data_IF_315999874963
#
_entry.id   IF_315999874963
#
_cell.length_a   1.000
_cell.length_b   1.000
_cell.length_c   1.000
_cell.angle_alpha   90.00
_cell.angle_beta   90.00
_cell.angle_gamma   90.00
#
_symmetry.space_group_name_H-M   'P 1'
#
loop_
_entity.id
_entity.type
_entity.pdbx_description
1 polymer ?
#
# COMPACT_ATOMS: atom_id res chain seq x y z
N UNK A 1 7.37 -12.14 -0.07
CA UNK A 1 6.09 -11.82 0.15
C UNK A 1 6.06 -11.29 1.66
N UNK A 2 6.27 -11.57 2.79
CA UNK A 2 6.19 -10.92 3.67
C UNK A 2 6.71 -10.04 4.14
N UNK A 3 7.74 -9.34 4.09
CA UNK A 3 8.00 -8.33 3.57
C UNK A 3 7.83 -7.23 2.61
N UNK A 4 6.63 -7.49 1.68
CA UNK A 4 5.96 -6.57 1.10
C UNK A 4 4.70 -6.52 1.58
N UNK A 5 3.71 -7.79 2.22
CA UNK A 5 2.68 -6.86 3.40
C UNK A 5 2.90 -6.50 4.26
N UNK A 6 4.15 -6.48 5.07
CA UNK A 6 5.06 -5.97 6.27
C UNK A 6 5.05 -4.41 6.04
N UNK A 7 5.60 -4.63 5.15
CA UNK A 7 5.90 -3.18 4.92
C UNK A 7 4.89 -2.02 4.29
N UNK A 8 3.71 -2.84 3.46
CA UNK A 8 2.55 -1.79 3.41
C UNK A 8 1.46 -1.83 4.72
N UNK A 9 1.44 -2.51 5.37
CA UNK A 9 0.60 -2.66 6.42
C UNK A 9 1.36 -1.47 7.67
N UNK A 10 2.63 -1.48 7.19
CA UNK A 10 3.62 -0.89 8.22
C UNK A 10 3.74 0.90 7.69
N UNK A 11 3.16 1.17 6.26
CA UNK A 11 2.88 2.49 5.92
C UNK A 11 1.56 2.78 6.22
N UNK A 12 0.56 1.69 6.04
CA UNK A 12 -0.60 2.44 6.77
C UNK A 12 -0.56 2.64 8.43
N UNK A 13 0.23 1.84 8.98
CA UNK A 13 -0.05 1.88 10.65
C UNK A 13 0.50 3.38 10.92
N UNK A 14 1.59 4.00 10.16
CA UNK A 14 2.48 5.03 10.43
C UNK A 14 1.64 6.19 10.30
N UNK A 15 0.82 6.05 8.90
CA UNK A 15 0.33 7.24 8.52
C UNK A 15 -0.96 7.48 8.94
N UNK A 16 -1.42 6.77 9.47
CA UNK A 16 -3.06 6.68 9.88
C UNK A 16 -3.09 6.74 11.52
N UNK A 17 -3.57 8.53 11.62
CA UNK A 17 -3.75 9.18 12.95
C UNK A 17 -4.59 8.18 14.10
N UNK A 18 -4.43 8.65 15.55
CA UNK A 18 -5.00 7.95 16.64
C UNK A 18 -6.44 7.89 16.16
N UNK A 19 -6.73 6.68 16.39
CA UNK A 19 -8.21 6.28 16.34
C UNK A 19 -8.63 5.95 14.49
N UNK A 20 -7.74 6.36 13.80
CA UNK A 20 -8.66 5.62 12.47
C UNK A 20 -8.43 4.02 12.70
N UNK A 21 -8.39 3.52 11.43
CA UNK A 21 -9.09 2.72 11.06
C UNK A 21 -7.84 1.92 10.18
N UNK A 22 -7.79 0.77 9.55
CA UNK A 22 -7.12 -0.01 8.68
C UNK A 22 -8.03 -0.92 8.33
N UNK A 23 -8.00 -1.44 7.28
CA UNK A 23 -9.29 -2.47 6.47
C UNK A 23 -8.47 -3.07 5.95
N UNK A 24 -7.91 -4.26 5.75
CA UNK A 24 -7.03 -5.32 5.02
C UNK A 24 -7.67 -6.39 4.69
N UNK A 25 -7.89 -6.40 3.19
CA UNK A 25 -8.92 -7.67 2.75
C UNK A 25 -8.01 -8.30 1.74
N UNK A 26 -8.69 -9.39 1.09
CA UNK A 26 -7.80 -10.69 0.50
C UNK A 26 -9.08 -10.89 -0.36
N UNK A 27 -9.43 -11.26 -1.62
CA UNK A 27 -10.18 -11.48 -2.65
C UNK A 27 -9.60 -12.25 -3.72
N UNK A 28 -10.26 -12.98 -4.19
CA UNK A 28 -9.83 -14.05 -5.65
C UNK A 28 -10.77 -13.34 -6.52
N UNK A 29 -10.09 -12.18 -7.78
CA UNK A 29 -10.75 -11.70 -8.85
C UNK A 29 -9.99 -11.99 -10.29
N UNK A 30 -10.57 -12.86 -11.38
CA UNK A 30 -9.94 -12.85 -12.50
C UNK A 30 -8.84 -13.15 -12.46
N UNK A 31 -8.76 -14.56 -11.89
CA UNK A 31 -7.70 -15.64 -11.67
C UNK A 31 -6.44 -14.82 -10.59
N UNK A 32 -6.24 -13.50 -10.37
CA UNK A 32 -5.80 -12.96 -9.71
C UNK A 32 -6.18 -13.04 -8.15
N UNK A 33 -4.93 -13.13 -7.20
CA UNK A 33 -5.39 -12.79 -6.10
C UNK A 33 -4.98 -11.18 -6.05
N UNK A 34 -6.26 -10.78 -5.08
CA UNK A 34 -5.89 -9.20 -5.21
C UNK A 34 -6.29 -8.85 -3.52
N UNK A 35 -5.08 -7.89 -2.94
CA UNK A 35 -4.78 -7.32 -1.44
C UNK A 35 -4.92 -6.38 -1.22
N UNK A 36 -6.01 -5.33 -0.86
CA UNK A 36 -5.97 -3.97 -0.27
C UNK A 36 -5.98 -3.69 1.06
N UNK A 37 -4.88 -2.39 1.35
CA UNK A 37 -4.67 -2.39 2.79
C UNK A 37 -5.53 -0.73 2.35
N UNK A 38 -6.66 -0.02 3.09
CA UNK A 38 -7.21 0.83 3.42
C UNK A 38 -7.27 1.28 4.64
N UNK A 39 -6.97 2.40 4.14
CA UNK A 39 -7.08 3.43 5.47
C UNK A 39 -7.79 4.56 5.55
N UNK A 40 -7.28 5.18 6.95
CA UNK A 40 -7.71 6.67 7.16
C UNK A 40 -7.58 7.73 7.47
N UNK A 41 -6.26 7.75 6.76
CA UNK A 41 -5.31 8.82 6.73
C UNK A 41 -5.68 9.94 6.05
N UNK A 42 -4.74 10.71 6.07
CA UNK A 42 -4.83 12.11 5.20
C UNK A 42 -5.13 11.97 4.22
N UNK A 43 -4.68 11.21 3.08
CA UNK A 43 -4.52 10.53 1.79
C UNK A 43 -3.56 11.79 1.28
N UNK A 44 -2.96 11.45 -0.24
CA UNK A 44 -1.52 12.06 -0.64
C UNK A 44 -2.52 13.22 -1.96
N UNK A 45 -1.39 14.29 -2.01
CA UNK A 45 -1.94 15.50 -3.39
C UNK A 45 -1.61 14.33 -4.14
N UNK A 46 -2.77 14.43 -5.24
CA UNK A 46 -3.08 14.07 -6.71
C UNK A 46 -1.21 14.24 -7.33
N UNK A 47 -0.69 15.28 -7.00
CA UNK A 47 0.79 15.62 -8.18
C UNK A 47 1.74 14.51 -7.46
N UNK A 48 1.22 14.44 -5.97
CA UNK A 48 2.83 13.28 -5.29
C UNK A 48 2.45 11.65 -5.47
N UNK A 49 0.78 11.10 -6.19
CA UNK A 49 0.84 9.89 -6.11
C UNK A 49 2.10 9.69 -7.54
N UNK A 50 2.30 9.76 -7.94
CA UNK A 50 3.47 9.16 -8.87
C UNK A 50 4.78 8.94 -8.56
N UNK A 51 4.52 9.59 -7.89
CA UNK A 51 6.22 9.56 -6.84
C UNK A 51 6.02 8.37 -5.73
N UNK A 52 5.13 8.13 -5.01
CA UNK A 52 4.78 7.53 -3.83
C UNK A 52 6.05 6.47 -3.93
N UNK A 53 6.59 5.50 -5.24
CA UNK A 53 7.66 4.50 -5.13
C UNK A 53 8.60 4.81 -5.12
N UNK A 54 9.05 6.24 -5.90
CA UNK A 54 10.70 6.95 -5.61
C UNK A 54 11.27 6.68 -4.01
N UNK A 55 12.68 6.31 -4.19
CA UNK A 55 13.52 6.16 -3.03
C UNK A 55 13.66 7.83 -2.40
N UNK A 56 13.38 7.56 -1.12
CA UNK A 56 13.35 8.66 0.02
C UNK A 56 12.08 9.75 -0.33
N UNK A 57 11.60 9.42 -1.01
CA UNK A 57 10.11 10.34 -1.31
C UNK A 57 9.31 10.01 -0.10
N UNK A 58 8.76 10.97 0.18
CA UNK A 58 7.97 11.90 1.07
C UNK A 58 6.61 12.33 1.09
N UNK A 59 5.20 11.94 0.63
CA UNK A 59 4.55 12.65 0.88
C UNK A 59 3.61 13.30 2.07
N UNK A 60 4.16 12.91 3.15
CA UNK A 60 3.83 13.37 4.81
C UNK A 60 4.71 14.24 5.50
N UNK A 61 4.16 15.02 6.61
CA UNK A 61 4.83 16.35 6.97
C UNK A 61 5.96 15.40 7.64
N UNK A 62 6.98 16.22 8.03
CA UNK A 62 8.54 16.13 8.77
C UNK A 62 8.24 15.41 9.64
N UNK A 63 7.28 15.45 10.89
CA UNK A 63 7.05 15.23 11.98
C UNK A 63 6.63 13.50 11.75
N UNK A 64 6.36 13.24 10.97
CA UNK A 64 6.03 11.81 10.91
C UNK A 64 7.33 10.69 10.67
N UNK A 65 8.26 10.27 11.34
CA UNK A 65 9.45 9.37 11.13
C UNK A 65 9.03 8.59 10.05
N UNK A 66 10.05 8.35 9.41
CA UNK A 66 10.36 7.88 7.90
C UNK A 66 11.01 7.72 6.99
N UNK A 67 11.81 6.70 6.09
CA UNK A 67 12.89 6.13 5.46
C UNK A 67 12.21 6.69 4.17
N UNK A 68 10.97 6.72 3.91
CA UNK A 68 10.68 6.95 2.42
C UNK A 68 11.00 5.84 1.73
N UNK A 69 11.16 4.36 2.36
CA UNK A 69 11.86 3.23 1.34
C UNK A 69 11.10 2.31 1.28
N UNK A 70 10.12 2.21 1.72
CA UNK A 70 8.96 1.13 2.66
C UNK A 70 8.06 0.86 0.59
N UNK A 71 7.55 1.90 0.32
CA UNK A 71 7.01 1.41 -0.77
C UNK A 71 7.53 1.36 -2.22
N UNK A 72 9.19 1.65 -2.04
CA UNK A 72 10.02 1.27 -3.02
C UNK A 72 10.50 -0.09 -3.09
N UNK A 73 10.64 -0.36 -1.89
CA UNK A 73 10.91 -2.23 -1.72
C UNK A 73 9.57 -2.91 -2.00
N UNK A 74 8.03 -2.24 -1.53
CA UNK A 74 7.03 -3.09 -1.88
C UNK A 74 6.97 -3.32 -3.78
N UNK A 75 7.12 -1.87 -4.06
CA UNK A 75 7.15 -2.07 -5.92
C UNK A 75 8.73 -2.78 -6.47
N UNK A 76 9.32 -3.37 -5.35
CA UNK A 76 10.84 -3.83 -6.09
C UNK A 76 10.60 -5.12 -6.11
N UNK A 77 9.60 -5.89 -4.76
CA UNK A 77 9.50 -7.83 -4.50
C UNK A 77 8.68 -7.40 -5.64
N UNK A 78 7.06 -6.62 -5.51
CA UNK A 78 5.96 -7.00 -6.54
C UNK A 78 6.52 -7.65 -7.84
N UNK A 79 7.31 -6.25 -8.62
CA UNK A 79 7.79 -6.61 -9.99
C UNK A 79 8.68 -7.75 -9.85
N UNK A 80 9.74 -8.02 -8.84
CA UNK A 80 10.45 -9.40 -9.03
C UNK A 80 9.91 -10.95 -9.14
N UNK A 81 8.35 -10.12 -8.55
CA UNK A 81 6.88 -11.87 -8.34
C UNK A 81 5.90 -11.86 -9.43
N UNK A 82 5.93 -10.40 -10.40
CA UNK A 82 5.24 -10.30 -11.50
C UNK A 82 3.80 -10.13 -10.79
N UNK A 83 3.97 -9.89 -9.20
CA UNK A 83 2.74 -8.62 -8.95
C UNK A 83 2.99 -7.10 -9.00
N UNK A 84 1.51 -6.23 -9.22
CA UNK A 84 1.37 -5.26 -9.52
C UNK A 84 0.77 -4.44 -8.49
N UNK A 85 1.46 -3.36 -7.77
CA UNK A 85 1.18 -2.31 -6.63
C UNK A 85 0.12 -1.01 -7.20
N UNK A 86 -0.39 -0.47 -6.97
CA UNK A 86 -1.25 0.93 -7.13
C UNK A 86 -1.54 1.11 -6.03
N UNK A 87 -1.05 2.78 -6.00
CA UNK A 87 -1.99 3.50 -4.41
C UNK A 87 -2.69 4.76 -5.08
N UNK A 88 -3.35 4.42 -4.61
CA UNK A 88 -4.24 5.68 -4.86
C UNK A 88 -5.22 6.56 -3.80
N UNK A 89 -5.95 7.59 -3.56
CA UNK A 89 -6.70 8.11 -2.26
C UNK A 89 -8.17 7.62 -2.72
N UNK A 90 -8.53 7.49 -1.73
CA UNK A 90 -10.21 7.06 -1.29
C UNK A 90 -11.27 7.70 -2.21
N UNK A 91 -12.11 7.69 -2.52
CA UNK A 91 -12.74 8.88 -3.19
C UNK A 91 -14.19 8.75 -2.45
N UNK A 92 -14.19 7.93 -1.35
CA UNK A 92 -15.72 8.27 -0.47
C UNK A 92 -15.06 9.06 0.91
N UNK A 93 -13.83 9.31 1.30
CA UNK A 93 -13.82 9.74 2.63
C UNK A 93 -12.13 9.98 2.10
N UNK A 94 -11.79 10.81 3.00
CA UNK A 94 -10.07 11.05 3.49
C UNK A 94 -9.75 9.14 3.76
N UNK A 95 -8.32 8.94 2.90
CA UNK A 95 -7.45 7.72 3.14
C UNK A 95 -7.14 7.90 2.14
N UNK A 96 -6.14 6.59 2.11
CA UNK A 96 -5.18 5.44 1.18
C UNK A 96 -5.76 4.22 0.82
N UNK A 97 -6.07 3.84 -0.68
CA UNK A 97 -5.77 2.28 -0.69
C UNK A 97 -4.64 2.17 -1.39
N UNK A 98 -3.89 1.00 -0.72
CA UNK A 98 -2.68 0.08 -1.51
C UNK A 98 -3.36 -1.40 -1.58
N UNK A 99 -3.25 -1.09 -2.96
CA UNK A 99 -3.60 -2.45 -3.57
C UNK A 99 -2.30 -3.32 -4.34
N UNK A 100 -2.21 -4.48 -4.02
CA UNK A 100 -1.25 -5.51 -4.66
C UNK A 100 -2.34 -6.59 -5.35
N UNK A 101 -1.96 -6.72 -6.55
CA UNK A 101 -2.41 -7.62 -7.43
C UNK A 101 -1.29 -8.60 -8.08
N UNK A 102 -1.71 -10.02 -8.39
CA UNK A 102 -0.82 -11.05 -8.56
C UNK A 102 -0.96 -12.62 -8.59
N UNK A 103 -0.33 -13.79 -9.50
CA UNK A 103 -1.25 -14.86 -10.00
C UNK A 103 -1.68 -15.25 -8.27
N UNK A 104 -3.17 -15.45 -8.43
CA UNK A 104 -3.12 -16.48 -7.22
C UNK A 104 -3.09 -17.73 -6.37
N UNK A 105 -2.18 -17.92 -5.78
CA UNK A 105 -1.35 -19.09 -5.10
C UNK A 105 -2.88 -20.44 -5.09
N UNK A 106 -3.66 -20.87 -5.44
CA UNK A 106 -4.51 -21.83 -5.43
C UNK A 106 -3.55 -22.58 -3.77
N UNK A 107 -4.18 -22.69 -2.85
CA UNK A 107 -3.85 -23.24 -1.87
C UNK A 107 -4.82 -24.63 -2.12
N UNK A 108 -4.05 -25.88 -2.16
CA UNK A 108 -5.62 -27.00 -2.53
C UNK A 108 -5.56 -27.25 -1.29
N UNK A 109 -7.17 -27.40 -1.16
CA UNK A 109 -7.78 -27.86 -0.14
C UNK A 109 -7.64 -29.22 0.44
#
# INVERSE_FOLDING_TARGET
MKILFGNLLNNAVRYTPRGGMIDVSVRFAHGNAVVEFVDSDYGVAESDLPRLFDRSFRAAPAEIDGSGLELAIVHAIARRHGWVVTVENRTDRSGMIARVTGPGFLIPS
#
